data_IF_030147900494
#
_entry.id   IF_030147900494
#
_cell.length_a   1.000
_cell.length_b   1.000
_cell.length_c   1.000
_cell.angle_alpha   90.00
_cell.angle_beta   90.00
_cell.angle_gamma   90.00
#
_symmetry.space_group_name_H-M   'P 1'
#
loop_
_entity.id
_entity.type
_entity.pdbx_description
1 polymer ?
#
# COMPACT_ATOMS: atom_id res chain seq x y z
N UNK A 1 -51.05 62.50 -6.56
CA UNK A 1 -49.85 61.79 -6.02
C UNK A 1 -50.07 60.39 -5.49
N UNK A 2 -49.15 59.31 -5.79
CA UNK A 2 -49.53 57.96 -5.32
C UNK A 2 -48.29 57.74 -4.68
N UNK A 3 -48.52 57.60 -3.21
CA UNK A 3 -47.24 56.83 -2.11
C UNK A 3 -47.13 55.42 -2.33
N UNK A 4 -45.64 55.45 -2.76
CA UNK A 4 -45.18 54.15 -2.94
C UNK A 4 -44.39 53.57 -1.74
N UNK A 5 -44.86 52.73 -0.86
CA UNK A 5 -45.00 51.65 -0.02
C UNK A 5 -43.98 50.75 -0.27
N UNK A 6 -42.30 51.29 0.00
CA UNK A 6 -41.16 50.14 0.11
C UNK A 6 -41.20 49.20 0.94
N UNK A 7 -41.79 48.15 0.87
CA UNK A 7 -41.50 46.47 1.81
C UNK A 7 -39.92 46.15 1.66
N UNK A 8 -38.82 46.27 2.89
CA UNK A 8 -38.21 45.96 2.98
C UNK A 8 -37.72 44.70 3.54
N UNK A 9 -37.37 43.53 3.14
CA UNK A 9 -37.11 41.94 3.25
C UNK A 9 -36.30 42.12 4.07
N UNK A 10 -36.56 42.09 5.27
CA UNK A 10 -34.97 41.47 5.77
C UNK A 10 -34.52 39.65 6.02
N UNK A 11 -33.42 39.74 4.72
CA UNK A 11 -32.81 38.34 5.00
C UNK A 11 -32.48 37.50 6.37
N UNK A 12 -32.75 37.16 6.84
CA UNK A 12 -31.83 36.59 8.04
C UNK A 12 -30.94 35.82 8.04
N UNK A 13 -29.74 36.23 8.39
CA UNK A 13 -28.62 35.24 8.15
C UNK A 13 -28.72 34.52 9.47
N UNK A 14 -29.38 32.91 9.37
CA UNK A 14 -29.13 32.10 10.20
C UNK A 14 -27.90 31.50 10.06
N UNK A 15 -26.35 31.46 11.32
CA UNK A 15 -25.80 31.45 11.73
C UNK A 15 -25.64 29.91 12.21
N UNK A 16 -25.52 28.75 11.72
CA UNK A 16 -25.28 27.64 12.11
C UNK A 16 -24.35 28.07 13.32
N UNK A 17 -24.36 28.04 14.32
CA UNK A 17 -23.21 27.85 15.41
C UNK A 17 -23.21 26.36 15.56
N UNK A 18 -22.04 25.46 15.09
CA UNK A 18 -21.32 24.56 15.29
C UNK A 18 -20.78 25.18 16.64
N UNK A 19 -21.41 24.23 17.56
CA UNK A 19 -21.01 24.42 19.12
C UNK A 19 -20.06 22.87 19.26
N UNK A 20 -18.78 23.31 19.24
CA UNK A 20 -18.05 21.96 19.46
C UNK A 20 -17.84 22.50 21.19
N UNK A 21 -18.54 21.42 22.10
CA UNK A 21 -17.75 21.54 23.32
C UNK A 21 -16.55 20.83 23.48
N UNK A 22 -15.63 21.67 23.79
CA UNK A 22 -14.32 21.03 24.52
C UNK A 22 -14.33 20.56 25.92
N UNK A 23 -14.32 19.92 25.97
CA UNK A 23 -14.15 19.55 27.85
C UNK A 23 -12.94 18.69 27.78
N UNK A 24 -11.75 19.81 29.40
CA UNK A 24 -10.58 19.14 29.45
C UNK A 24 -10.67 17.73 30.47
N UNK A 25 -11.71 17.78 31.09
CA UNK A 25 -12.08 16.90 32.23
C UNK A 25 -13.04 15.90 31.98
N UNK A 26 -13.29 14.36 32.28
CA UNK A 26 -14.06 13.49 32.16
C UNK A 26 -15.44 13.88 32.64
N UNK A 27 -16.49 13.93 31.86
CA UNK A 27 -17.73 13.15 31.75
C UNK A 27 -17.85 12.45 32.40
N UNK A 28 -18.80 13.09 33.71
CA UNK A 28 -19.46 12.05 34.83
C UNK A 28 -20.70 12.44 34.39
N UNK A 29 -21.92 10.94 33.80
CA UNK A 29 -23.14 11.00 34.04
C UNK A 29 -23.74 10.67 35.16
N UNK A 30 -24.30 11.37 35.96
CA UNK A 30 -24.85 11.16 37.11
C UNK A 30 -26.29 10.97 37.44
N UNK A 31 -27.07 10.29 37.65
CA UNK A 31 -28.69 10.05 38.04
C UNK A 31 -28.89 9.06 38.61
N UNK A 32 -30.24 9.08 39.89
CA UNK A 32 -30.48 7.94 40.58
C UNK A 32 -30.56 6.90 39.68
N UNK A 33 -31.53 6.79 38.40
CA UNK A 33 -31.20 5.64 37.56
C UNK A 33 -30.38 5.71 36.66
N UNK A 34 -29.98 4.28 36.32
CA UNK A 34 -28.65 4.05 35.83
C UNK A 34 -29.16 4.24 34.11
N UNK A 35 -30.48 4.36 33.71
CA UNK A 35 -31.10 4.10 32.49
C UNK A 35 -30.45 5.74 32.41
N UNK A 36 -30.79 6.66 32.74
CA UNK A 36 -30.64 8.37 32.53
C UNK A 36 -29.34 8.31 32.60
N UNK A 37 -28.35 7.42 32.75
CA UNK A 37 -26.48 8.20 32.86
C UNK A 37 -26.42 7.87 31.05
N UNK A 38 -27.00 8.62 30.47
CA UNK A 38 -26.58 8.21 28.95
C UNK A 38 -26.74 9.80 28.24
N UNK A 39 -25.79 9.86 27.59
CA UNK A 39 -26.39 10.95 26.04
C UNK A 39 -27.23 10.35 25.04
N UNK A 40 -28.57 10.75 25.23
CA UNK A 40 -29.64 10.87 23.83
C UNK A 40 -29.70 11.54 22.67
N UNK A 41 -30.44 11.26 21.91
CA UNK A 41 -30.13 12.07 20.43
C UNK A 41 -29.29 12.49 20.05
N UNK A 42 -28.47 11.20 20.17
CA UNK A 42 -26.64 11.10 18.96
C UNK A 42 -27.54 10.62 17.82
N UNK A 43 -27.34 11.16 16.58
CA UNK A 43 -27.98 10.55 15.23
C UNK A 43 -26.92 9.60 14.40
N UNK A 44 -27.97 8.39 14.35
CA UNK A 44 -26.83 7.59 13.58
C UNK A 44 -25.80 8.11 12.66
N UNK A 45 -24.48 7.55 12.23
CA UNK A 45 -23.73 7.66 11.60
C UNK A 45 -24.27 7.50 9.68
N UNK A 46 -24.89 8.08 9.47
CA UNK A 46 -25.63 7.79 8.53
C UNK A 46 -25.31 8.98 6.79
N UNK A 47 -24.89 10.22 8.23
CA UNK A 47 -24.17 11.73 7.47
C UNK A 47 -23.02 11.66 7.78
N UNK A 48 -21.87 12.56 6.40
CA UNK A 48 -20.81 13.13 7.27
C UNK A 48 -21.04 13.79 8.15
N UNK A 49 -19.85 13.70 9.35
CA UNK A 49 -20.12 14.59 10.32
C UNK A 49 -20.59 14.24 11.54
N UNK A 50 -21.43 13.09 11.57
CA UNK A 50 -22.01 12.62 12.64
C UNK A 50 -21.36 12.23 14.09
N UNK A 51 -21.74 13.03 15.08
CA UNK A 51 -20.94 12.48 16.08
C UNK A 51 -20.56 10.64 16.36
N UNK A 52 -19.58 10.35 16.53
CA UNK A 52 -19.00 8.77 16.71
C UNK A 52 -19.57 8.48 18.15
N UNK A 53 -20.78 7.97 18.73
CA UNK A 53 -20.72 7.11 19.33
C UNK A 53 -20.01 6.06 20.03
N UNK A 54 -19.85 5.51 21.28
CA UNK A 54 -18.71 4.81 21.63
C UNK A 54 -19.25 3.28 21.09
N UNK A 55 -20.89 2.64 20.47
CA UNK A 55 -21.09 1.73 20.18
C UNK A 55 -20.38 1.42 18.66
N UNK A 56 -20.53 2.67 17.97
CA UNK A 56 -20.03 2.95 16.87
C UNK A 56 -18.83 2.84 16.63
N UNK A 57 -18.07 3.07 17.23
CA UNK A 57 -16.57 2.84 17.95
C UNK A 57 -16.01 1.70 17.74
N UNK A 58 -17.14 0.36 18.92
CA UNK A 58 -16.88 -0.56 19.13
C UNK A 58 -17.30 -1.31 17.98
N UNK A 59 -17.58 -1.25 17.18
CA UNK A 59 -18.42 -1.59 16.09
C UNK A 59 -17.54 -1.42 14.66
N UNK A 60 -16.46 -0.83 14.58
CA UNK A 60 -15.66 0.21 13.58
C UNK A 60 -16.42 0.35 12.19
N UNK A 61 -17.86 0.18 12.25
CA UNK A 61 -17.87 0.10 10.99
C UNK A 61 -18.37 1.82 9.90
N UNK A 62 -17.30 2.27 10.86
CA UNK A 62 -16.97 4.02 10.72
C UNK A 62 -15.67 4.29 9.20
N UNK A 63 -14.93 2.68 9.76
CA UNK A 63 -13.65 2.68 9.07
C UNK A 63 -13.18 0.93 8.39
N UNK A 64 -13.98 0.35 8.51
CA UNK A 64 -14.55 -1.25 7.97
C UNK A 64 -14.88 -1.52 6.78
N UNK A 65 -14.95 -2.09 6.12
CA UNK A 65 -15.94 -2.09 4.72
C UNK A 65 -15.55 -3.36 3.86
N UNK A 66 -16.61 -3.94 3.29
CA UNK A 66 -15.95 -5.21 2.04
C UNK A 66 -15.87 -4.51 1.04
N UNK A 67 -14.97 -5.24 0.11
CA UNK A 67 -15.13 -4.53 -0.79
C UNK A 67 -15.93 -5.38 -2.21
N UNK A 68 -16.56 -4.87 -3.16
CA UNK A 68 -16.72 -5.39 -4.23
C UNK A 68 -16.08 -5.37 -5.59
N UNK A 69 -15.93 -5.81 -6.59
CA UNK A 69 -14.92 -5.67 -7.88
C UNK A 69 -16.36 -4.73 -8.96
N UNK A 70 -15.54 -3.92 -9.30
CA UNK A 70 -16.73 -3.06 -10.41
C UNK A 70 -15.78 -2.41 -11.57
N UNK A 71 -16.00 -3.06 -12.58
CA UNK A 71 -14.89 -2.64 -13.80
C UNK A 71 -13.81 -2.86 -13.59
N UNK A 72 -13.25 -4.03 -12.63
CA UNK A 72 -11.69 -4.40 -12.87
C UNK A 72 -11.13 -2.92 -11.51
N UNK A 73 -11.75 -2.50 -10.63
CA UNK A 73 -11.37 -1.40 -9.48
C UNK A 73 -12.34 -2.09 -8.46
N UNK A 74 -11.74 -2.26 -7.21
CA UNK A 74 -11.91 -2.50 -6.04
C UNK A 74 -12.92 -0.97 -5.74
N UNK A 75 -14.67 -1.58 -5.27
CA UNK A 75 -15.69 0.10 -5.11
C UNK A 75 -15.49 -0.52 -3.35
N UNK A 76 -15.92 0.62 -2.70
CA UNK A 76 -16.03 0.46 -0.89
C UNK A 76 -16.89 1.69 -0.79
N UNK A 77 -17.83 1.43 0.06
CA UNK A 77 -18.31 2.28 0.28
C UNK A 77 -19.00 2.08 2.12
N UNK A 78 -18.50 3.29 1.91
CA UNK A 78 -18.33 3.21 4.08
C UNK A 78 -19.40 4.17 4.74
N UNK A 79 -20.51 3.85 5.69
CA UNK A 79 -21.21 4.70 6.04
C UNK A 79 -20.90 5.84 7.02
N UNK A 80 -21.32 7.17 6.82
CA UNK A 80 -20.78 7.96 7.40
C UNK A 80 -19.86 8.76 6.78
N UNK A 81 -18.80 8.13 6.27
CA UNK A 81 -17.43 9.09 5.59
C UNK A 81 -18.03 9.74 4.11
N UNK A 82 -17.57 10.89 4.04
CA UNK A 82 -18.00 12.17 3.00
C UNK A 82 -17.51 11.05 1.09
N UNK A 83 -17.48 11.52 0.21
CA UNK A 83 -17.41 11.23 -0.83
C UNK A 83 -15.91 11.05 -0.99
N UNK A 84 -14.89 12.36 -0.98
CA UNK A 84 -13.62 12.13 -1.11
C UNK A 84 -13.03 12.21 0.06
N UNK A 85 -12.05 11.06 -0.11
CA UNK A 85 -10.97 11.09 1.03
C UNK A 85 -10.05 12.27 1.15
N UNK A 86 -9.52 12.49 2.74
CA UNK A 86 -8.59 13.74 3.07
C UNK A 86 -7.41 13.26 3.13
N UNK A 87 -6.65 13.48 2.71
CA UNK A 87 -5.04 13.18 3.40
C UNK A 87 -4.63 12.67 5.28
N UNK A 88 -4.51 11.66 5.29
CA UNK A 88 -4.83 10.96 6.57
C UNK A 88 -5.94 10.03 6.82
N UNK A 89 -6.86 10.36 6.20
CA UNK A 89 -7.91 8.77 5.87
C UNK A 89 -7.30 8.31 6.07
N UNK A 90 -7.88 6.97 6.97
CA UNK A 90 -7.68 5.92 7.65
C UNK A 90 -8.79 4.84 7.35
N UNK A 91 -8.69 3.57 6.82
CA UNK A 91 -9.78 3.06 6.17
C UNK A 91 -9.25 0.89 6.16
N UNK A 92 -10.40 0.37 6.59
CA UNK A 92 -9.33 -1.21 6.66
C UNK A 92 -10.76 -2.05 5.86
N UNK A 93 -10.32 -2.11 4.47
CA UNK A 93 -10.73 -2.85 3.45
C UNK A 93 -10.54 -4.14 3.20
N UNK A 94 -11.95 -5.28 3.77
CA UNK A 94 -11.91 -6.36 3.53
C UNK A 94 -11.85 -6.61 1.50
N UNK A 95 -10.43 -8.03 1.38
CA UNK A 95 -10.36 -8.33 0.19
C UNK A 95 -11.93 -8.92 -0.34
N UNK A 96 -12.87 -8.70 -1.55
CA UNK A 96 -13.41 -9.89 -2.16
C UNK A 96 -13.05 -11.18 -2.58
N UNK A 97 -14.14 -11.72 -2.67
CA UNK A 97 -14.02 -13.24 -3.05
C UNK A 97 -13.02 -12.96 -4.40
N UNK A 98 -13.55 -12.06 -5.54
CA UNK A 98 -13.46 -12.43 -6.44
C UNK A 98 -12.20 -11.85 -6.72
N UNK A 99 -11.14 -12.58 -6.99
CA UNK A 99 -9.20 -11.98 -7.13
C UNK A 99 -9.79 -11.12 -8.33
N UNK A 100 -8.57 -9.84 -8.12
CA UNK A 100 -8.28 -9.02 -9.29
C UNK A 100 -6.87 -9.01 -9.47
N UNK A 101 -6.54 -8.87 -10.92
CA UNK A 101 -5.63 -9.43 -11.89
C UNK A 101 -4.75 -7.54 -11.78
N UNK A 102 -3.46 -7.50 -11.76
CA UNK A 102 -2.45 -6.55 -12.26
C UNK A 102 -2.95 -5.09 -10.42
N UNK A 103 -2.42 -4.15 -10.65
CA UNK A 103 -2.34 -3.05 -10.15
C UNK A 103 -3.67 -2.72 -9.01
N UNK A 104 -3.47 -2.48 -8.02
CA UNK A 104 -5.19 -2.03 -7.02
C UNK A 104 -5.50 -1.07 -7.50
N UNK A 105 -6.72 -0.81 -7.82
CA UNK A 105 -7.37 0.60 -7.16
C UNK A 105 -8.15 0.42 -6.79
N UNK A 106 -8.84 1.74 -6.06
CA UNK A 106 -9.55 1.97 -4.66
C UNK A 106 -11.01 2.83 -5.42
N UNK A 107 -12.47 2.77 -5.18
CA UNK A 107 -13.18 3.61 -5.31
C UNK A 107 -13.61 3.82 -4.12
N UNK A 108 -13.61 4.96 -3.38
CA UNK A 108 -14.10 4.54 -1.47
C UNK A 108 -15.44 6.15 -2.40
N UNK A 109 -16.62 5.28 -1.79
CA UNK A 109 -17.92 6.55 -1.56
C UNK A 109 -18.16 6.97 -3.00
N UNK A 110 -17.45 6.22 -4.16
CA UNK A 110 -17.55 7.14 -5.38
C UNK A 110 -16.74 7.93 -6.23
N UNK A 111 -15.62 8.37 -5.13
CA UNK A 111 -14.35 9.22 -5.74
C UNK A 111 -13.41 7.84 -5.66
N UNK A 112 -12.78 8.48 -6.78
CA UNK A 112 -11.46 7.40 -7.71
C UNK A 112 -11.70 7.39 -9.06
N UNK A 113 -10.32 6.64 -9.39
CA UNK A 113 -10.04 5.45 -9.11
C UNK A 113 -8.92 5.90 -7.98
N UNK A 114 -8.28 5.55 -7.14
CA UNK A 114 -6.88 5.32 -6.27
C UNK A 114 -6.02 4.47 -6.64
N UNK A 115 -4.84 4.52 -6.59
CA UNK A 115 -4.20 3.63 -6.65
C UNK A 115 -3.73 3.55 -5.28
N UNK A 116 -3.63 2.02 -5.17
CA UNK A 116 -3.15 0.99 -3.85
C UNK A 116 -1.76 1.06 -3.32
N UNK A 117 -1.18 1.25 -3.32
CA UNK A 117 0.64 0.94 -2.75
C UNK A 117 1.41 0.11 -1.68
N UNK A 118 2.31 -0.32 -1.66
CA UNK A 118 2.98 -0.38 -0.44
C UNK A 118 3.91 0.72 -0.20
N UNK A 119 4.61 1.27 -0.67
CA UNK A 119 5.58 2.52 -1.27
C UNK A 119 5.61 3.19 -2.09
N UNK A 120 6.29 4.66 -2.75
CA UNK A 120 6.15 4.93 -3.65
C UNK A 120 6.52 3.65 -5.35
N UNK A 121 5.89 3.48 -6.09
CA UNK A 121 6.11 3.11 -7.33
C UNK A 121 5.89 1.25 -7.04
N UNK A 122 5.60 0.83 -5.83
CA UNK A 122 5.00 -0.75 -5.20
C UNK A 122 3.81 -1.14 -5.08
N UNK A 123 3.08 -0.61 -6.56
CA UNK A 123 1.61 -1.18 -6.80
C UNK A 123 1.30 -1.88 -5.96
N UNK A 124 0.38 -2.41 -4.47
CA UNK A 124 -0.16 -3.62 -4.62
C UNK A 124 -0.88 -4.20 -5.66
N UNK A 125 -0.33 -5.76 -6.15
CA UNK A 125 -1.41 -6.47 -6.77
C UNK A 125 -2.43 -7.24 -6.25
N UNK A 126 -4.07 -6.80 -7.03
CA UNK A 126 -5.04 -7.83 -6.53
C UNK A 126 -5.02 -8.98 -6.42
N UNK A 127 -4.18 -9.95 -7.27
CA UNK A 127 -3.78 -11.37 -7.03
C UNK A 127 -3.22 -11.78 -5.70
N UNK A 128 -2.42 -10.87 -5.39
CA UNK A 128 -1.48 -11.18 -4.25
C UNK A 128 -2.40 -10.82 -2.66
N UNK A 129 -3.56 -10.43 -2.69
CA UNK A 129 -4.47 -10.29 -1.63
C UNK A 129 -5.33 -11.54 -1.54
N UNK A 130 -5.22 -12.25 -0.26
CA UNK A 130 -6.20 -13.34 -0.74
C UNK A 130 -8.05 -13.04 -0.22
N UNK A 131 -8.38 -13.35 -0.66
CA UNK A 131 -10.18 -13.14 -0.32
C UNK A 131 -9.96 -12.68 1.26
N UNK A 132 -11.13 -12.06 1.77
CA UNK A 132 -11.73 -11.59 2.92
C UNK A 132 -10.21 -10.92 3.74
N UNK A 133 -8.79 -11.47 3.19
CA UNK A 133 -8.08 -10.56 3.95
C UNK A 133 -8.16 -8.94 4.22
N UNK A 134 -7.93 -8.51 5.51
CA UNK A 134 -8.01 -7.63 5.60
C UNK A 134 -7.00 -6.30 5.22
N UNK A 135 -7.10 -5.13 4.72
CA UNK A 135 -6.33 -4.46 4.15
C UNK A 135 -6.51 -2.79 4.95
N UNK A 136 -5.73 -2.69 5.50
CA UNK A 136 -5.12 -1.46 6.54
C UNK A 136 -4.50 -0.68 5.04
N UNK A 137 -5.43 0.68 4.80
CA UNK A 137 -5.16 1.36 4.17
C UNK A 137 -5.55 3.20 4.55
N UNK A 138 -3.96 4.46 4.41
CA UNK A 138 -4.12 5.83 4.55
C UNK A 138 -4.12 6.17 3.34
N UNK A 139 -4.63 6.47 3.21
CA UNK A 139 -4.98 8.52 2.08
C UNK A 139 -3.89 9.17 2.45
N UNK A 140 -2.83 9.36 1.82
CA UNK A 140 -2.10 10.54 1.71
C UNK A 140 -2.05 12.06 1.06
N UNK A 141 -3.38 12.12 0.28
CA UNK A 141 -4.17 13.37 -0.36
C UNK A 141 -3.66 12.52 -2.15
N UNK A 142 -3.25 11.90 -2.52
CA UNK A 142 -3.53 11.74 -3.73
C UNK A 142 -3.31 9.86 -3.75
N UNK A 143 -3.11 8.85 -3.73
CA UNK A 143 -3.60 7.47 -3.22
C UNK A 143 -3.22 7.07 -1.73
N UNK A 144 -4.03 5.97 -2.30
CA UNK A 144 -3.34 4.77 -0.60
C UNK A 144 -2.84 3.93 -0.36
N UNK A 145 -2.16 3.98 0.77
CA UNK A 145 -0.52 3.35 1.48
C UNK A 145 -1.06 2.04 2.03
N UNK A 146 -0.95 1.12 2.02
CA UNK A 146 -1.39 -0.09 2.55
C UNK A 146 -0.22 -0.21 3.69
N UNK A 147 -0.91 -0.20 5.10
CA UNK A 147 -0.15 -0.23 5.95
C UNK A 147 -0.14 -1.55 7.11
N UNK A 148 -1.00 -2.55 6.52
CA UNK A 148 -1.08 -3.83 6.74
C UNK A 148 -0.08 -4.51 6.36
N UNK A 149 0.93 -5.23 6.23
CA UNK A 149 1.46 -6.02 6.17
C UNK A 149 0.78 -7.70 5.53
N UNK A 150 0.20 -7.56 4.76
CA UNK A 150 -0.48 -8.88 3.92
C UNK A 150 -0.26 -10.13 4.52
N UNK A 151 -1.24 -10.49 4.70
CA UNK A 151 -1.20 -12.49 4.61
C UNK A 151 -0.60 -12.47 2.80
N UNK A 152 0.38 -12.16 3.02
CA UNK A 152 0.75 -11.86 1.19
C UNK A 152 0.55 -13.61 0.97
N UNK A 153 -0.24 -13.51 0.00
CA UNK A 153 0.05 -15.27 -1.14
C UNK A 153 1.44 -15.14 -1.64
N UNK A 154 2.14 -16.02 -0.89
CA UNK A 154 3.93 -15.57 -1.44
C UNK A 154 3.98 -15.64 -2.95
N UNK A 155 4.08 -14.13 -3.69
CA UNK A 155 3.61 -14.25 -5.33
C UNK A 155 4.73 -15.75 -6.17
N UNK A 156 4.10 -16.27 -7.13
CA UNK A 156 4.55 -17.31 -7.48
C UNK A 156 5.67 -16.85 -8.23
N UNK A 157 6.87 -18.22 -8.13
CA UNK A 157 7.78 -17.61 -9.23
C UNK A 157 7.27 -18.51 -10.65
N UNK A 158 7.21 -17.05 -11.31
CA UNK A 158 7.00 -17.77 -12.71
C UNK A 158 7.72 -17.61 -13.71
N UNK A 159 7.57 -17.96 -15.27
CA UNK A 159 8.66 -18.32 -16.12
C UNK A 159 9.99 -18.21 -15.96
N UNK A 160 11.08 -17.44 -16.02
CA UNK A 160 12.66 -18.14 -15.56
C UNK A 160 13.12 -17.92 -14.23
N UNK A 161 12.11 -17.82 -13.40
CA UNK A 161 12.10 -17.74 -11.78
C UNK A 161 11.91 -19.07 -11.21
N UNK A 162 13.34 -18.95 -10.02
CA UNK A 162 12.98 -20.30 -9.19
C UNK A 162 12.97 -19.76 -7.61
N UNK A 163 12.26 -20.19 -6.64
CA UNK A 163 11.59 -20.18 -5.64
C UNK A 163 12.96 -20.71 -4.62
N UNK A 164 13.42 -18.87 -4.15
CA UNK A 164 15.06 -19.86 -3.15
C UNK A 164 13.91 -19.99 -1.62
N UNK A 165 13.78 -18.91 -1.01
CA UNK A 165 12.89 -18.89 -0.22
C UNK A 165 11.55 -18.84 -0.31
N UNK A 166 10.66 -18.57 1.07
CA UNK A 166 9.04 -17.76 1.08
C UNK A 166 9.56 -16.30 0.51
N UNK A 167 10.44 -16.29 0.43
CA UNK A 167 10.17 -14.25 0.34
C UNK A 167 10.80 -13.53 -0.91
N UNK A 168 11.38 -14.45 -1.82
CA UNK A 168 11.90 -14.15 -2.83
C UNK A 168 11.93 -15.05 -4.19
N UNK A 169 11.89 -14.94 -5.21
CA UNK A 169 12.50 -15.45 -6.79
C UNK A 169 13.69 -14.64 -7.28
N UNK A 170 14.42 -15.80 -7.88
CA UNK A 170 15.56 -15.42 -8.50
C UNK A 170 15.37 -16.23 -10.28
N UNK A 171 16.13 -15.15 -11.14
CA UNK A 171 16.02 -15.78 -12.27
C UNK A 171 17.17 -17.18 -12.45
N UNK A 172 17.23 -18.12 -12.93
CA UNK A 172 17.99 -19.64 -13.35
C UNK A 172 19.17 -19.34 -14.01
N UNK A 173 19.10 -18.48 -15.02
CA UNK A 173 20.75 -18.09 -15.98
C UNK A 173 20.55 -16.69 -15.35
N UNK A 174 22.18 -16.10 -15.11
CA UNK A 174 22.48 -14.66 -15.14
C UNK A 174 21.95 -14.16 -16.54
N UNK A 175 22.39 -12.55 -17.02
CA UNK A 175 22.05 -12.00 -17.74
C UNK A 175 23.13 -11.78 -18.60
N UNK A 176 23.25 -11.16 -19.90
CA UNK A 176 23.98 -10.53 -21.18
C UNK A 176 24.77 -9.52 -20.11
N UNK A 177 26.16 -8.98 -19.59
CA UNK A 177 26.79 -8.00 -19.38
C UNK A 177 26.11 -6.86 -19.94
N UNK A 178 25.75 -5.95 -18.84
CA UNK A 178 25.50 -4.66 -19.14
C UNK A 178 25.80 -3.58 -17.94
N UNK A 179 25.84 -2.23 -18.83
CA UNK A 179 26.26 -1.40 -17.30
C UNK A 179 25.03 -1.14 -16.15
N UNK A 180 25.25 -1.07 -15.58
CA UNK A 180 24.95 -0.86 -13.70
C UNK A 180 23.03 -0.36 -13.77
N UNK A 181 23.12 0.93 -14.68
CA UNK A 181 21.53 1.45 -14.74
C UNK A 181 20.78 1.03 -16.04
N UNK A 182 21.34 -0.12 -17.22
CA UNK A 182 20.40 -0.51 -18.12
C UNK A 182 20.44 -1.87 -17.48
N UNK A 183 21.01 -2.65 -16.55
CA UNK A 183 20.96 -3.89 -15.83
C UNK A 183 19.46 -3.89 -14.99
N UNK A 184 19.50 -2.73 -14.26
CA UNK A 184 18.40 -1.67 -13.15
C UNK A 184 17.26 -2.11 -13.74
N UNK A 185 17.29 -1.04 -15.17
CA UNK A 185 16.24 -0.60 -15.60
C UNK A 185 15.24 -2.09 -16.53
N UNK A 186 16.33 -2.81 -17.00
CA UNK A 186 15.46 -4.02 -17.53
C UNK A 186 15.18 -5.34 -16.50
N UNK A 187 15.61 -5.13 -15.05
CA UNK A 187 14.89 -5.93 -14.17
C UNK A 187 13.85 -5.03 -13.73
N UNK A 188 13.36 -3.69 -14.12
CA UNK A 188 12.03 -3.37 -13.70
C UNK A 188 11.25 -3.14 -14.58
N UNK A 189 11.47 -3.08 -16.14
CA UNK A 189 10.78 -3.22 -17.41
C UNK A 189 10.33 -5.05 -17.23
N UNK A 190 10.63 -5.60 -16.09
CA UNK A 190 10.62 -7.00 -16.53
C UNK A 190 9.35 -6.99 -14.93
N UNK A 191 9.16 -6.17 -14.14
CA UNK A 191 8.47 -6.10 -12.66
C UNK A 191 9.12 -6.79 -11.94
N UNK A 192 10.50 -6.71 -11.80
CA UNK A 192 11.58 -7.12 -11.11
C UNK A 192 12.72 -5.90 -10.21
N UNK A 193 13.42 -6.76 -9.95
CA UNK A 193 14.16 -5.51 -9.29
C UNK A 193 15.72 -6.36 -9.38
N UNK A 194 16.75 -5.83 -9.77
CA UNK A 194 18.35 -6.39 -8.69
C UNK A 194 18.53 -7.25 -7.70
N UNK A 195 18.86 -8.38 -7.73
CA UNK A 195 19.19 -8.88 -6.38
C UNK A 195 19.74 -8.73 -6.00
N UNK A 196 19.46 -8.36 -4.23
CA UNK A 196 20.06 -7.72 -3.36
C UNK A 196 21.48 -8.83 -2.96
N UNK A 197 22.62 -8.21 -2.02
CA UNK A 197 23.82 -9.30 -2.21
C UNK A 197 23.36 -10.63 -0.77
N UNK A 198 22.29 -10.43 -0.32
CA UNK A 198 21.83 -11.05 0.52
C UNK A 198 20.74 -12.21 -0.15
N UNK A 199 20.38 -12.33 -0.92
CA UNK A 199 19.42 -12.94 -1.82
C UNK A 199 19.98 -13.85 -2.88
N UNK A 200 21.61 -13.26 -3.58
CA UNK A 200 22.11 -13.93 -4.31
C UNK A 200 22.89 -14.78 -3.49
N UNK A 201 23.75 -14.39 -2.70
CA UNK A 201 23.81 -15.50 -1.70
C UNK A 201 23.60 -16.71 -1.29
N UNK A 202 22.13 -16.66 -0.60
CA UNK A 202 21.18 -17.42 -0.15
C UNK A 202 21.38 -18.30 -1.82
N UNK A 203 20.69 -17.80 -3.11
CA UNK A 203 20.83 -18.42 -4.37
C UNK A 203 21.81 -19.21 -4.54
N UNK A 204 22.98 -18.68 -4.71
CA UNK A 204 24.31 -19.38 -4.65
C UNK A 204 24.09 -20.50 -3.83
N UNK A 205 24.00 -20.40 -2.73
CA UNK A 205 24.35 -21.97 -2.02
C UNK A 205 23.15 -22.76 -2.51
N UNK A 206 22.17 -22.52 -2.68
CA UNK A 206 20.91 -23.49 -3.45
C UNK A 206 21.07 -23.51 -4.47
N UNK A 207 22.08 -23.15 -5.18
CA UNK A 207 22.29 -23.24 -6.95
C UNK A 207 22.25 -24.61 -7.17
N UNK A 208 22.83 -25.97 -6.71
CA UNK A 208 22.83 -27.61 -7.43
C UNK A 208 21.37 -27.38 -7.05
N UNK A 209 20.62 -27.57 -5.65
CA UNK A 209 19.56 -28.48 -5.55
C UNK A 209 18.65 -27.52 -6.48
N UNK A 210 17.90 -26.14 -6.79
CA UNK A 210 17.26 -24.97 -7.58
C UNK A 210 17.69 -25.24 -9.01
N UNK A 211 18.70 -25.22 -9.72
CA UNK A 211 19.01 -25.85 -10.39
C UNK A 211 19.59 -24.14 -11.52
N UNK A 212 20.34 -23.49 -10.50
CA UNK A 212 20.62 -21.89 -10.84
C UNK A 212 21.67 -22.29 -11.30
N UNK A 213 22.17 -21.01 -12.92
CA UNK A 213 23.27 -21.88 -13.81
C UNK A 213 24.07 -20.50 -13.53
N UNK A 214 25.91 -20.30 -13.36
CA UNK A 214 26.50 -19.49 -13.92
C UNK A 214 26.54 -18.91 -12.50
N UNK A 215 26.52 -18.70 -11.29
CA UNK A 215 26.42 -18.11 -10.09
C UNK A 215 27.82 -17.73 -9.98
N UNK A 216 28.75 -18.78 -10.36
CA UNK A 216 30.26 -18.67 -10.03
C UNK A 216 30.98 -18.49 -11.17
N UNK A 217 32.21 -17.64 -11.61
CA UNK A 217 32.56 -17.30 -12.34
C UNK A 217 32.46 -15.99 -13.35
N UNK A 218 31.45 -15.14 -13.52
CA UNK A 218 31.56 -14.14 -13.20
C UNK A 218 31.31 -13.27 -12.45
N UNK A 219 31.46 -11.66 -12.30
CA UNK A 219 30.57 -10.87 -11.70
C UNK A 219 29.67 -10.72 -11.77
N UNK A 220 28.69 -10.52 -11.06
CA UNK A 220 27.10 -10.08 -11.34
C UNK A 220 26.92 -8.48 -10.53
N UNK A 221 26.29 -7.85 -10.70
CA UNK A 221 25.83 -6.66 -9.94
C UNK A 221 24.47 -7.26 -9.21
N UNK A 222 24.65 -6.43 -7.80
CA UNK A 222 23.91 -6.60 -7.08
C UNK A 222 23.05 -5.39 -6.64
N UNK A 223 21.85 -5.30 -5.72
CA UNK A 223 20.90 -3.87 -5.67
C UNK A 223 21.44 -3.10 -4.19
N UNK A 224 22.94 -4.13 -4.07
CA UNK A 224 23.62 -3.10 -3.02
C UNK A 224 24.77 -2.04 -3.23
N UNK A 225 24.82 -1.15 -2.37
CA UNK A 225 25.99 0.26 -2.44
C UNK A 225 27.52 -0.82 -2.22
N UNK A 226 28.64 -0.58 -2.68
CA UNK A 226 29.67 -1.01 -2.03
C UNK A 226 30.76 -0.58 -0.63
N UNK A 227 29.57 0.44 -0.16
CA UNK A 227 30.12 1.57 0.76
C UNK A 227 31.64 2.63 -0.06
N UNK A 228 31.48 2.70 -1.27
CA UNK A 228 32.27 3.90 -1.76
C UNK A 228 31.24 4.46 -2.54
N UNK A 229 31.55 5.90 -2.47
CA UNK A 229 31.04 7.05 -3.48
C UNK A 229 31.22 6.33 -4.94
N UNK A 230 29.91 6.40 -5.89
CA UNK A 230 29.66 5.60 -6.90
C UNK A 230 30.07 4.29 -7.08
N UNK A 231 30.27 3.80 -6.31
CA UNK A 231 29.91 2.11 -6.46
C UNK A 231 29.23 1.27 -5.79
N UNK A 232 28.82 0.40 -6.93
CA UNK A 232 27.93 -0.80 -6.83
C UNK A 232 28.56 -2.07 -6.25
N UNK A 233 28.00 -3.21 -5.32
CA UNK A 233 28.40 -4.29 -5.05
C UNK A 233 28.17 -5.31 -6.27
N UNK A 234 29.37 -5.95 -6.46
CA UNK A 234 29.77 -6.74 -7.44
C UNK A 234 29.64 -7.94 -6.31
N UNK A 235 29.49 -9.23 -7.02
CA UNK A 235 29.70 -10.77 -6.53
C UNK A 235 29.92 -11.70 -7.45
N UNK A 236 30.25 -13.21 -6.67
CA UNK A 236 30.44 -14.09 -7.93
C UNK A 236 31.52 -14.56 -8.52
N UNK A 237 32.70 -13.92 -8.19
CA UNK A 237 33.48 -14.01 -9.46
C UNK A 237 34.49 -15.86 -9.24
N UNK A 238 34.64 -16.19 -7.97
CA UNK A 238 34.99 -17.12 -7.81
C UNK A 238 34.28 -18.55 -6.81
N UNK A 239 33.62 -17.84 -5.57
CA UNK A 239 32.74 -18.24 -4.94
C UNK A 239 31.45 -17.80 -4.79
N UNK A 240 30.29 -18.02 -4.34
CA UNK A 240 29.40 -17.55 -3.40
C UNK A 240 29.81 -16.11 -2.19
N UNK A 241 30.72 -16.53 -1.78
CA UNK A 241 31.15 -15.23 -1.09
C UNK A 241 31.79 -14.24 -1.19
N UNK A 242 32.73 -14.45 -2.46
CA UNK A 242 33.38 -13.47 -3.37
C UNK A 242 32.44 -11.79 -3.46
N UNK A 243 32.82 -11.08 -3.15
CA UNK A 243 32.16 -9.91 -3.59
C UNK A 243 33.52 -8.68 -3.49
N UNK A 244 33.35 -7.70 -3.90
CA UNK A 244 34.31 -6.95 -4.54
C UNK A 244 33.51 -5.55 -4.79
N UNK A 245 33.80 -4.13 -4.95
CA UNK A 245 33.22 -2.92 -5.63
C UNK A 245 33.44 -2.44 -7.00
N UNK A 246 32.09 -2.03 -8.02
CA UNK A 246 32.70 -1.60 -8.98
C UNK A 246 32.31 -0.31 -9.26
N UNK A 247 33.06 0.75 -9.77
CA UNK A 247 32.62 1.97 -9.56
C UNK A 247 31.53 2.03 -11.11
N UNK A 248 30.65 2.93 -10.39
CA UNK A 248 29.44 3.05 -11.73
C UNK A 248 29.71 3.79 -12.94
N UNK A 249 29.83 3.34 -13.66
CA UNK A 249 30.31 4.28 -15.46
C UNK A 249 30.20 3.05 -16.47
N UNK A 250 30.64 2.99 -17.31
CA UNK A 250 30.21 2.86 -19.09
C UNK A 250 30.89 0.67 -18.48
N UNK A 251 31.60 0.81 -17.99
CA UNK A 251 31.73 -1.33 -16.89
C UNK A 251 30.40 -1.71 -17.13
N UNK A 252 30.74 -3.64 -17.73
CA UNK A 252 29.71 -4.13 -17.50
C UNK A 252 29.69 -5.36 -16.76
N UNK A 253 28.96 -5.93 -16.20
CA UNK A 253 28.86 -7.04 -15.64
C UNK A 253 27.81 -7.47 -15.73
N UNK A 254 27.59 -9.22 -15.44
CA UNK A 254 26.95 -10.25 -15.54
C UNK A 254 25.59 -9.19 -14.91
N UNK A 255 24.48 -10.14 -14.31
CA UNK A 255 23.37 -9.49 -13.25
C UNK A 255 22.26 -10.30 -13.45
N UNK A 256 21.17 -10.92 -12.61
CA UNK A 256 20.16 -11.56 -12.43
C UNK A 256 19.36 -10.50 -11.69
N UNK A 257 18.14 -10.71 -12.35
CA UNK A 257 16.44 -9.93 -11.55
C UNK A 257 16.57 -11.05 -10.62
N UNK A 258 15.58 -10.32 -9.35
CA UNK A 258 14.79 -11.26 -8.04
C UNK A 258 13.43 -10.39 -8.70
N UNK A 259 12.45 -11.08 -7.75
CA UNK A 259 11.51 -10.94 -7.22
C UNK A 259 11.03 -10.97 -6.03
N UNK A 260 10.61 -10.43 -5.22
CA UNK A 260 9.95 -10.49 -3.86
C UNK A 260 8.90 -10.87 -3.76
N UNK A 261 8.58 -11.90 -2.68
CA UNK A 261 7.60 -12.50 -2.71
C UNK A 261 6.50 -12.54 -0.95
#
# INVERSE_FOLDING_TARGET
MRKTFTTAVLAGFTSFVCAQVVIDNRIELVAPDGAQRQVTGIPSLAEPAAVQSAQQEQSNAHRVALASVEAAVWSVSINGMGTTPVAGTHIVVFAPEQTLAGALQLILNGAGPFAVVHRIGDAVLGEEIAPNAPLSLVFDGDRFHALSGTVHRPRECSGELVAVTNQFCVEVAEREPANFFDAARTCVEAGRRLCSWGEWHNACRLRVELGIVNMIGNWEYTDDTANEDNTVRIIGYSSCTIAGGFVVGNGTQAYRCCLTR
#
